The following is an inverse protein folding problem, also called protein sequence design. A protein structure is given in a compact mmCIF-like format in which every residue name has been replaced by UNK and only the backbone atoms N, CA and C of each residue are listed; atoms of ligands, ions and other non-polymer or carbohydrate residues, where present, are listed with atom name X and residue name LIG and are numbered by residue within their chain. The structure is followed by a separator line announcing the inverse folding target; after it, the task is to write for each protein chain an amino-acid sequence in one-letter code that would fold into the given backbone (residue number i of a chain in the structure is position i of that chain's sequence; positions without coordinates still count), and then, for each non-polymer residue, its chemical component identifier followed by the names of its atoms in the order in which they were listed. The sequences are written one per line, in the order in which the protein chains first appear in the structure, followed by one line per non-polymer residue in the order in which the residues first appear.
data_IF_667845556474
#
_entry.id   IF_667845556474
#
_cell.length_a   1.000
_cell.length_b   1.000
_cell.length_c   1.000
_cell.angle_alpha   90.00
_cell.angle_beta   90.00
_cell.angle_gamma   90.00
#
_symmetry.space_group_name_H-M   'P 1'
#
loop_
_entity.id
_entity.type
_entity.pdbx_description
1 polymer ?
#
# COMPACT_ATOMS: atom_id res chain seq x y z
N UNK A 1 -8.44 18.66 -3.78
CA UNK A 1 -8.69 17.46 -4.21
C UNK A 1 -8.56 15.86 -3.59
N UNK A 2 -9.65 15.32 -3.56
CA UNK A 2 -9.76 14.01 -2.71
C UNK A 2 -8.84 12.59 -3.72
N UNK A 3 -8.47 12.21 -2.69
CA UNK A 3 -7.56 10.71 -3.25
C UNK A 3 -9.05 9.96 -3.66
N UNK A 4 -8.73 8.68 -4.22
CA UNK A 4 -9.50 7.84 -4.84
C UNK A 4 -10.22 7.34 -3.54
N UNK A 5 -9.19 6.73 -3.27
CA UNK A 5 -9.57 6.03 -1.86
C UNK A 5 -10.70 6.60 -0.68
N UNK A 6 -10.72 8.08 -0.51
CA UNK A 6 -11.91 9.07 0.03
C UNK A 6 -13.14 9.04 -0.96
N UNK A 7 -12.83 8.97 -2.10
CA UNK A 7 -14.22 8.92 -3.24
C UNK A 7 -14.38 8.08 -3.15
N UNK A 8 -13.93 6.75 -2.79
CA UNK A 8 -14.31 5.24 -2.83
C UNK A 8 -15.11 4.88 -1.24
N UNK A 9 -15.02 5.46 0.10
CA UNK A 9 -15.56 5.70 1.18
C UNK A 9 -16.64 6.41 1.12
N UNK A 10 -16.48 7.79 0.39
CA UNK A 10 -17.61 8.67 0.56
C UNK A 10 -19.15 8.04 -0.55
N UNK A 11 -18.55 7.17 -1.38
CA UNK A 11 -19.17 6.93 -2.27
C UNK A 11 -20.09 5.41 -1.91
N UNK A 12 -19.88 5.02 -0.68
CA UNK A 12 -20.37 3.68 -0.06
C UNK A 12 -19.48 3.96 1.53
N UNK A 13 -20.78 5.18 2.31
CA UNK A 13 -20.55 5.19 3.84
C UNK A 13 -20.75 4.26 4.66
N UNK A 14 -21.17 2.97 4.32
CA UNK A 14 -21.07 1.92 5.01
C UNK A 14 -20.16 1.11 5.10
N UNK A 15 -19.62 1.14 3.63
CA UNK A 15 -18.42 0.14 3.63
C UNK A 15 -17.10 0.63 4.38
N UNK A 16 -16.22 -0.32 5.05
CA UNK A 16 -15.00 -0.07 5.72
C UNK A 16 -14.16 -0.04 4.75
N UNK A 17 -13.42 0.91 4.28
CA UNK A 17 -12.69 0.91 3.16
C UNK A 17 -11.07 1.10 3.89
N UNK A 18 -10.03 0.05 3.42
CA UNK A 18 -8.25 0.60 3.60
C UNK A 18 -7.84 0.11 2.08
N UNK A 19 -7.00 1.62 2.11
CA UNK A 19 -6.31 1.39 0.93
C UNK A 19 -4.83 0.99 1.56
N UNK A 20 -4.70 0.08 0.13
CA UNK A 20 -3.47 -0.67 0.28
C UNK A 20 -2.44 -1.27 -0.70
N UNK A 21 -1.66 -2.04 -0.60
CA UNK A 21 -1.09 -2.34 -2.08
C UNK A 21 -0.10 -1.43 -3.40
N UNK A 22 -1.02 -0.68 -3.61
CA UNK A 22 -1.30 0.19 -4.65
C UNK A 22 0.23 0.54 -4.89
N UNK A 23 1.21 0.58 -4.33
CA UNK A 23 2.33 0.91 -4.15
C UNK A 23 3.65 -0.12 -4.87
N UNK A 24 3.03 -0.74 -5.62
CA UNK A 24 4.21 -2.08 -5.79
C UNK A 24 3.69 -2.35 -7.18
N UNK A 25 4.28 -3.39 -8.00
CA UNK A 25 3.76 -4.32 -9.01
C UNK A 25 2.70 -5.65 -8.36
N UNK A 26 1.89 -6.19 -9.28
CA UNK A 26 1.63 -7.42 -8.89
C UNK A 26 2.43 -8.27 -8.63
N UNK A 27 3.30 -9.35 -9.15
CA UNK A 27 3.90 -10.08 -8.42
C UNK A 27 4.70 -9.64 -6.67
N UNK A 28 4.50 -8.45 -6.67
CA UNK A 28 5.41 -7.80 -5.37
C UNK A 28 4.05 -8.33 -4.42
N UNK A 29 2.77 -8.00 -4.61
CA UNK A 29 1.95 -7.92 -3.63
C UNK A 29 1.68 -9.00 -2.76
N UNK A 30 2.08 -10.11 -3.44
CA UNK A 30 2.01 -11.64 -2.96
C UNK A 30 3.20 -11.98 -2.77
N UNK A 31 4.22 -11.54 -3.41
CA UNK A 31 5.85 -12.00 -3.12
C UNK A 31 7.08 -11.41 -2.42
N UNK A 32 6.01 -10.22 -1.42
CA UNK A 32 7.16 -9.40 -1.32
C UNK A 32 8.73 -9.90 -0.59
N UNK A 33 9.25 -11.00 -0.32
CA UNK A 33 10.49 -11.10 -0.47
C UNK A 33 10.97 -11.53 -1.22
N UNK A 34 10.57 -11.53 -2.68
CA UNK A 34 10.98 -11.44 -3.88
C UNK A 34 11.80 -10.59 -4.72
N UNK A 35 11.97 -8.99 -3.45
CA UNK A 35 12.27 -8.07 -3.69
C UNK A 35 14.17 -7.95 -4.19
N UNK A 36 14.84 -7.95 -5.03
CA UNK A 36 16.50 -7.80 -4.36
C UNK A 36 16.33 -6.55 -3.83
N UNK A 37 17.42 -6.69 -2.68
CA UNK A 37 17.59 -5.57 -1.84
C UNK A 37 17.12 -5.87 -0.26
N UNK A 38 16.22 -6.71 -0.07
CA UNK A 38 14.77 -7.23 0.74
C UNK A 38 13.63 -6.21 0.97
N UNK A 39 12.60 -6.82 1.40
CA UNK A 39 11.30 -5.91 1.33
C UNK A 39 10.52 -4.36 1.64
N UNK A 40 9.98 -4.17 0.44
CA UNK A 40 9.59 -2.57 0.92
C UNK A 40 8.67 -2.74 1.97
N UNK A 41 8.32 -1.70 2.42
CA UNK A 41 7.48 -1.30 3.51
C UNK A 41 6.25 -1.08 3.10
N UNK A 42 5.16 -1.64 3.75
CA UNK A 42 3.59 -1.50 2.97
C UNK A 42 2.95 -0.49 3.85
N UNK A 43 1.95 -0.26 3.34
CA UNK A 43 0.84 1.50 3.89
C UNK A 43 -0.30 0.43 4.28
N UNK A 44 -1.06 0.92 5.07
CA UNK A 44 -2.46 1.36 5.20
C UNK A 44 -3.35 2.24 5.79
N UNK A 45 -4.26 2.07 4.93
CA UNK A 45 -4.78 4.20 5.15
C UNK A 45 -6.11 3.60 5.25
N UNK A 46 -7.14 3.77 6.52
CA UNK A 46 -8.63 3.31 6.40
C UNK A 46 -9.29 3.92 7.65
N UNK A 47 -10.46 4.58 7.42
CA UNK A 47 -10.98 5.62 8.95
C UNK A 47 -11.25 3.89 9.91
N UNK A 48 -11.65 2.86 9.83
CA UNK A 48 -11.99 1.64 10.66
C UNK A 48 -10.50 1.06 11.35
N UNK A 49 -10.81 1.03 12.38
CA UNK A 49 -9.38 0.76 13.32
C UNK A 49 -9.17 -0.95 13.17
N UNK A 50 -10.48 -1.88 13.27
CA UNK A 50 -10.78 -3.07 13.10
C UNK A 50 -10.11 -3.56 11.66
N UNK A 51 -11.08 -2.83 10.34
CA UNK A 51 -10.82 -3.14 9.18
C UNK A 51 -9.45 -3.14 9.00
N UNK A 52 -8.95 -2.28 8.88
CA UNK A 52 -7.02 -2.09 8.97
C UNK A 52 -6.61 -3.04 9.81
N UNK A 53 -6.97 -3.93 11.07
CA UNK A 53 -6.46 -4.61 11.67
C UNK A 53 -6.41 -6.14 10.56
N UNK A 54 -7.49 -6.54 10.64
CA UNK A 54 -7.67 -7.48 9.52
C UNK A 54 -6.91 -7.66 8.04
N UNK A 55 -6.93 -6.25 7.58
CA UNK A 55 -6.16 -6.30 6.25
C UNK A 55 -4.76 -6.56 6.57
N UNK A 56 -4.31 -6.10 7.55
CA UNK A 56 -2.68 -6.20 8.04
C UNK A 56 -2.69 -7.01 8.33
N UNK A 57 -3.53 -8.24 9.24
CA UNK A 57 -3.60 -9.72 9.22
C UNK A 57 -3.32 -9.91 8.19
N UNK A 58 -3.87 -10.28 6.98
CA UNK A 58 -4.02 -10.61 5.64
C UNK A 58 -2.77 -10.36 4.80
N UNK A 59 -2.52 -9.27 5.31
CA UNK A 59 -0.89 -9.10 4.62
C UNK A 59 0.01 -9.80 5.19
N UNK A 60 0.69 -9.99 6.70
CA UNK A 60 1.02 -10.40 7.11
C UNK A 60 1.25 -11.87 6.94
N UNK A 61 0.10 -12.23 7.03
CA UNK A 61 -0.05 -14.06 6.93
C UNK A 61 -0.07 -14.79 6.16
N UNK A 62 -0.64 -14.13 5.08
CA UNK A 62 -0.86 -14.76 3.40
C UNK A 62 -0.42 -14.34 2.33
N UNK A 63 -0.11 -13.31 2.80
CA UNK A 63 1.18 -12.25 1.34
C UNK A 63 2.67 -12.09 1.95
N UNK A 64 2.75 -12.28 3.09
CA UNK A 64 4.53 -12.53 3.44
C UNK A 64 5.04 -10.68 3.81
N UNK A 65 4.01 -9.95 4.31
CA UNK A 65 4.47 -8.35 4.40
C UNK A 65 4.79 -8.50 5.75
N UNK A 66 6.26 -8.57 5.85
CA UNK A 66 6.68 -8.14 7.51
C UNK A 66 6.57 -6.77 8.09
N UNK A 67 6.97 -5.39 7.15
CA UNK A 67 6.86 -4.14 7.66
C UNK A 67 5.36 -3.84 7.29
N UNK A 68 4.65 -3.10 8.03
CA UNK A 68 3.38 -2.89 7.71
C UNK A 68 3.27 -1.32 8.28
N UNK A 69 3.23 -0.50 7.88
CA UNK A 69 2.95 0.98 8.89
C UNK A 69 1.42 1.22 8.32
N UNK A 70 0.41 1.81 9.65
CA UNK A 70 -0.63 2.26 9.57
C UNK A 70 -0.49 3.88 9.23
N UNK A 71 -0.80 4.38 8.33
CA UNK A 71 -0.29 6.01 8.02
C UNK A 71 -2.10 6.87 8.96
N UNK A 72 -2.47 6.03 9.15
CA UNK A 72 -4.21 7.06 9.65
C UNK A 72 -5.14 6.53 9.11
N UNK A 73 -6.30 7.73 8.95
CA UNK A 73 -7.49 7.64 8.20
C UNK A 73 -7.39 7.31 6.24
N UNK A 74 -8.25 7.35 5.55
CA UNK A 74 -9.03 7.01 4.91
C UNK A 74 -7.73 8.45 3.68
N UNK A 75 -7.75 9.78 4.61
CA UNK A 75 -7.23 10.88 3.62
C UNK A 75 -5.81 10.78 3.45
N UNK A 76 -5.22 9.49 4.51
CA UNK A 76 -3.52 9.59 4.04
C UNK A 76 -3.63 8.63 2.82
N UNK A 77 -4.61 7.74 2.14
CA UNK A 77 -4.42 7.14 1.27
C UNK A 77 -3.86 7.92 -0.06
N UNK A 78 -4.31 9.72 -0.05
CA UNK A 78 -3.49 11.06 -1.18
C UNK A 78 -2.20 10.48 -1.31
N UNK A 79 -1.01 10.07 0.02
CA UNK A 79 0.32 10.23 0.27
C UNK A 79 1.05 9.16 -0.77
N UNK A 80 0.05 7.72 -0.39
CA UNK A 80 0.38 6.55 -1.04
C UNK A 80 -0.05 6.12 -2.88
N UNK A 81 -1.08 7.36 -3.42
CA UNK A 81 -1.45 7.35 -4.36
C UNK A 81 -0.48 8.05 -5.37
N UNK A 82 -0.17 9.53 -4.93
CA UNK A 82 0.85 10.30 -5.12
C UNK A 82 1.92 9.35 -5.31
N UNK A 83 2.69 8.36 -4.79
CA UNK A 83 3.95 7.54 -4.94
C UNK A 83 3.60 7.13 -6.45
N UNK A 84 2.77 7.04 -7.03
CA UNK A 84 2.62 6.51 -8.58
C UNK A 84 3.27 7.04 -9.52
N UNK A 85 3.15 7.84 -10.07
CA UNK A 85 3.93 8.84 -10.87
C UNK A 85 5.76 8.81 -10.89
N UNK A 86 5.93 8.49 -9.02
CA UNK A 86 7.41 8.15 -8.82
C UNK A 86 8.01 6.90 -9.09
N UNK A 87 7.06 5.78 -8.87
CA UNK A 87 6.65 4.48 -9.15
C UNK A 87 7.29 4.37 -10.39
N UNK A 88 6.08 4.96 -11.04
CA UNK A 88 6.05 4.81 -12.59
C UNK A 88 7.55 5.33 -13.66
N UNK A 89 8.12 6.01 -13.35
CA UNK A 89 9.16 6.65 -13.17
C UNK A 89 10.98 6.05 -12.89
N UNK A 90 11.05 5.44 -11.83
CA UNK A 90 11.37 4.59 -11.01
C UNK A 90 11.20 3.17 -11.68
N UNK A 91 10.26 2.29 -12.47
CA UNK A 91 10.03 1.34 -13.52
C UNK A 91 11.22 1.95 -14.35
N UNK A 92 10.58 2.90 -15.27
CA UNK A 92 11.53 3.23 -16.41
C UNK A 92 12.96 2.91 -16.63
N UNK A 93 13.43 3.83 -15.22
CA UNK A 93 14.95 3.50 -15.02
C UNK A 93 15.50 2.67 -14.76
N UNK A 94 15.03 1.39 -13.74
CA UNK A 94 15.59 0.04 -13.51
C UNK A 94 15.11 -0.82 -14.49
N UNK A 95 14.60 -1.15 -15.51
CA UNK A 95 13.53 -2.02 -16.13
C UNK A 95 13.26 -3.06 -15.77
N UNK A 96 12.78 -3.27 -14.60
CA UNK A 96 12.06 -4.31 -13.42
C UNK A 96 10.82 -3.52 -13.04
N UNK A 97 10.10 -4.48 -13.19
CA UNK A 97 8.91 -4.16 -11.72
C UNK A 97 8.82 -4.23 -10.35
N UNK A 98 10.41 -5.35 -10.27
CA UNK A 98 10.79 -5.97 -8.56
C UNK A 98 11.17 -4.94 -8.03
N UNK A 99 10.62 -4.06 -7.51
CA UNK A 99 10.98 -3.32 -6.75
C UNK A 99 9.76 -2.30 -5.64
N UNK A 100 10.27 -2.31 -5.01
CA UNK A 100 9.41 -1.00 -3.80
C UNK A 100 10.17 -0.18 -2.77
N UNK A 101 9.24 0.86 -2.40
CA UNK A 101 9.64 1.56 -1.35
C UNK A 101 10.00 1.38 -0.06
N UNK A 102 10.85 1.29 1.11
CA UNK A 102 11.13 1.03 2.33
C UNK A 102 11.22 2.40 2.69
N UNK A 103 10.32 2.59 4.02
CA UNK A 103 10.73 3.33 5.23
C UNK A 103 11.74 2.81 5.98
N UNK A 104 12.89 3.88 6.15
CA UNK A 104 14.39 3.04 6.87
C UNK A 104 14.27 3.62 8.28
N UNK A 105 13.96 3.06 9.37
CA UNK A 105 14.22 3.13 10.87
C UNK A 105 14.42 2.30 11.72
#
# INVERSE_FOLDING_TARGET
TDSLGEQVQKAFPEARVVKTLNIVSAPVMIAPSAVPGGQPTMFVSGNDAEAKRQVTQLLREQLGWEDVIDLGDITTSRGTEMLLPLWVRTFGALGTPMFGFRAVR
#
